data_IF_313243283786
#
_entry.id   IF_313243283786
#
_cell.length_a   1.000
_cell.length_b   1.000
_cell.length_c   1.000
_cell.angle_alpha   90.00
_cell.angle_beta   90.00
_cell.angle_gamma   90.00
#
_symmetry.space_group_name_H-M   'P 1'
#
loop_
_entity.id
_entity.type
_entity.pdbx_description
1 polymer ?
#
# COMPACT_ATOMS: atom_id res chain seq x y z
N UNK A 1 -16.43 -11.48 -4.82
CA UNK A 1 -14.98 -11.65 -5.55
C UNK A 1 -13.53 -11.51 -4.97
N UNK A 2 -12.64 -12.52 -6.28
CA UNK A 2 -11.27 -12.98 -5.44
C UNK A 2 -10.52 -12.28 -4.54
N UNK A 3 -10.52 -10.72 -4.19
CA UNK A 3 -10.19 -10.03 -3.19
C UNK A 3 -10.64 -10.92 -1.57
N UNK A 4 -12.00 -11.14 -1.36
CA UNK A 4 -13.03 -11.71 -0.43
C UNK A 4 -12.37 -13.42 0.01
N UNK A 5 -12.17 -14.07 -1.66
CA UNK A 5 -11.53 -15.08 -0.88
C UNK A 5 -10.06 -15.41 -0.82
N UNK A 6 -9.31 -14.11 -0.58
CA UNK A 6 -8.24 -14.23 -0.34
C UNK A 6 -7.58 -14.63 -1.37
N UNK A 7 -7.72 -14.77 -2.59
CA UNK A 7 -6.94 -15.20 -3.66
C UNK A 7 -5.88 -14.11 -4.45
N UNK A 8 -5.50 -13.32 -3.53
CA UNK A 8 -4.67 -11.74 -3.57
C UNK A 8 -3.87 -11.86 -4.67
N UNK A 9 -3.30 -12.94 -5.60
CA UNK A 9 -2.77 -12.58 -6.82
C UNK A 9 -3.71 -12.86 -7.73
N UNK A 10 -4.75 -13.74 -7.82
CA UNK A 10 -5.84 -13.24 -8.91
C UNK A 10 -6.84 -11.92 -8.49
N UNK A 11 -7.33 -12.12 -7.47
CA UNK A 11 -7.44 -10.34 -6.96
C UNK A 11 -6.55 -9.20 -7.92
N UNK A 12 -5.40 -9.49 -7.95
CA UNK A 12 -4.30 -8.39 -8.23
C UNK A 12 -4.59 -8.72 -9.83
N UNK A 13 -5.05 -9.58 -10.73
CA UNK A 13 -5.06 -9.70 -12.09
C UNK A 13 -6.02 -9.11 -12.84
N UNK A 14 -7.14 -9.19 -11.95
CA UNK A 14 -8.50 -9.42 -11.98
C UNK A 14 -8.96 -7.34 -12.41
N UNK A 15 -8.01 -6.95 -10.65
CA UNK A 15 -8.48 -5.44 -10.66
C UNK A 15 -7.20 -4.93 -11.86
N UNK A 16 -6.23 -5.30 -12.06
CA UNK A 16 -5.38 -4.79 -13.34
C UNK A 16 -5.99 -4.61 -14.77
N UNK A 17 -7.02 -5.43 -14.73
CA UNK A 17 -7.64 -5.36 -16.26
C UNK A 17 -8.90 -4.24 -15.93
N UNK A 18 -9.36 -4.22 -14.89
CA UNK A 18 -10.58 -3.19 -14.56
C UNK A 18 -9.56 -1.89 -14.58
N UNK A 19 -8.33 -1.85 -13.67
CA UNK A 19 -7.60 -0.58 -13.79
C UNK A 19 -7.57 0.04 -15.11
N UNK A 20 -7.11 -0.87 -16.28
CA UNK A 20 -6.55 -0.54 -17.52
C UNK A 20 -7.59 0.30 -17.91
N UNK A 21 -9.16 -0.53 -17.78
CA UNK A 21 -10.56 -0.13 -18.51
C UNK A 21 -10.63 1.44 -18.14
N UNK A 22 -10.21 1.50 -16.92
CA UNK A 22 -11.03 3.03 -15.78
C UNK A 22 -9.65 3.27 -14.85
N UNK A 23 -8.67 4.00 -15.23
CA UNK A 23 -7.94 4.53 -14.21
C UNK A 23 -8.06 5.76 -13.15
N UNK A 24 -9.37 6.07 -13.12
CA UNK A 24 -10.02 6.64 -12.32
C UNK A 24 -11.18 6.14 -11.22
N UNK A 25 -11.34 5.20 -11.78
CA UNK A 25 -12.88 4.76 -10.94
C UNK A 25 -12.15 4.27 -9.63
N UNK A 26 -13.39 5.03 -8.55
CA UNK A 26 -12.42 5.22 -7.10
C UNK A 26 -12.46 3.73 -6.83
N UNK A 27 -13.45 2.72 -6.67
CA UNK A 27 -13.51 1.69 -6.39
C UNK A 27 -12.42 0.97 -6.32
N UNK A 28 -12.20 0.81 -8.26
CA UNK A 28 -10.80 0.23 -8.69
C UNK A 28 -9.66 0.37 -8.23
N UNK A 29 -9.36 1.61 -7.58
CA UNK A 29 -8.15 2.02 -7.08
C UNK A 29 -7.76 1.64 -5.27
N UNK A 30 -9.57 1.52 -5.13
CA UNK A 30 -9.40 0.92 -3.44
C UNK A 30 -9.26 -0.34 -3.42
N UNK A 31 -9.87 -1.53 -4.02
CA UNK A 31 -9.32 -2.18 -4.18
C UNK A 31 -7.81 -2.95 -4.32
N UNK A 32 -7.32 -2.25 -5.99
CA UNK A 32 -5.78 -2.03 -6.36
C UNK A 32 -5.23 -1.56 -4.63
N UNK A 33 -5.12 -0.56 -4.04
CA UNK A 33 -4.90 -0.45 -2.40
C UNK A 33 -4.81 -1.88 -1.67
N UNK A 34 -5.82 -2.33 -1.37
CA UNK A 34 -6.12 -3.06 -0.50
C UNK A 34 -5.02 -4.25 -0.72
N UNK A 35 -5.69 -4.50 -1.94
CA UNK A 35 -4.76 -6.36 -2.65
C UNK A 35 -3.07 -6.08 -2.74
N UNK A 36 -2.31 -4.68 -2.91
CA UNK A 36 -1.36 -4.36 -2.98
C UNK A 36 -0.90 -4.28 -1.12
N UNK A 37 -1.67 -3.64 -0.42
CA UNK A 37 -1.58 -4.33 1.13
C UNK A 37 -1.46 -5.66 1.56
N UNK A 38 -2.40 -6.39 1.29
CA UNK A 38 -2.50 -7.73 1.45
C UNK A 38 -1.03 -8.39 1.15
N UNK A 39 -0.66 -8.02 -0.45
CA UNK A 39 0.69 -8.73 -0.79
C UNK A 39 1.76 -8.34 -0.13
N UNK A 40 1.69 -7.45 0.60
CA UNK A 40 2.92 -6.20 1.34
C UNK A 40 3.55 -5.93 0.43
N UNK A 41 3.18 -5.00 -0.56
CA UNK A 41 3.66 -4.27 -1.38
C UNK A 41 3.32 -2.60 -0.67
N UNK A 42 3.80 -2.47 0.57
CA UNK A 42 3.79 -1.49 0.84
C UNK A 42 3.92 0.08 0.11
N UNK A 43 4.45 -0.05 -0.93
CA UNK A 43 5.23 1.33 -1.37
C UNK A 43 3.73 1.35 -2.74
N UNK A 44 3.22 0.12 -3.31
CA UNK A 44 2.09 0.05 -4.15
C UNK A 44 0.77 0.60 -3.39
N UNK A 45 0.40 -0.20 -2.15
CA UNK A 45 -0.64 0.44 -1.50
C UNK A 45 -0.74 1.69 -0.86
N UNK A 46 0.11 2.51 -0.76
CA UNK A 46 0.37 4.07 -0.43
C UNK A 46 0.16 4.70 -1.60
N UNK A 47 0.70 4.61 -2.59
CA UNK A 47 0.47 4.99 -3.86
C UNK A 47 -1.33 4.89 -4.14
N UNK A 48 -1.57 3.97 -4.56
CA UNK A 48 -3.12 3.85 -5.04
C UNK A 48 -3.93 4.45 -3.93
N UNK A 49 -3.62 4.23 -2.75
CA UNK A 49 -4.26 4.68 -1.29
C UNK A 49 -4.78 6.40 -1.91
N UNK A 50 -3.27 6.91 -1.71
CA UNK A 50 -3.30 8.25 -2.32
C UNK A 50 -3.60 8.50 -3.02
N UNK A 51 -4.02 8.21 -4.36
CA UNK A 51 -4.38 8.56 -5.84
C UNK A 51 -6.32 7.82 -5.96
N UNK A 52 -6.28 7.25 -4.75
CA UNK A 52 -8.54 6.92 -4.40
C UNK A 52 -8.53 8.46 -3.86
N UNK A 53 -7.91 8.55 -2.41
CA UNK A 53 -8.49 9.86 -1.90
C UNK A 53 -8.42 11.27 -2.92
N UNK A 54 -7.52 11.20 -3.76
CA UNK A 54 -7.55 12.45 -4.68
C UNK A 54 -8.72 12.15 -5.46
N UNK A 55 -9.59 11.46 -5.33
CA UNK A 55 -10.22 11.46 -6.36
C UNK A 55 -12.31 11.88 -6.31
N UNK A 56 -12.03 12.59 -4.88
CA UNK A 56 -13.55 13.51 -4.10
C UNK A 56 -14.57 13.14 -4.64
N UNK A 57 -14.83 12.21 -4.83
CA UNK A 57 -15.78 10.90 -5.02
C UNK A 57 -17.02 10.27 -4.12
N UNK A 58 -17.23 11.94 -3.07
CA UNK A 58 -18.33 11.42 -2.01
C UNK A 58 -18.38 10.64 -1.07
N UNK A 59 -17.97 9.50 -0.87
CA UNK A 59 -17.82 8.31 -0.34
C UNK A 59 -16.90 8.61 1.17
N UNK A 60 -17.63 9.42 1.76
CA UNK A 60 -16.90 9.25 3.34
C UNK A 60 -16.74 8.50 4.15
N UNK A 61 -17.26 7.47 4.00
CA UNK A 61 -17.19 6.29 4.79
C UNK A 61 -15.69 5.28 4.49
N UNK A 62 -15.62 4.74 2.97
CA UNK A 62 -14.20 4.67 2.27
C UNK A 62 -13.16 5.47 2.47
N UNK A 63 -13.28 6.97 2.42
CA UNK A 63 -12.51 8.06 2.41
C UNK A 63 -11.45 7.64 3.58
N UNK A 64 -12.31 8.03 4.99
CA UNK A 64 -11.89 7.51 6.70
C UNK A 64 -11.13 6.37 6.36
N UNK A 65 -11.50 5.11 5.46
CA UNK A 65 -10.79 3.80 5.99
C UNK A 65 -9.82 3.67 5.11
N UNK A 66 -9.60 4.94 3.69
CA UNK A 66 -8.57 4.75 3.19
C UNK A 66 -7.27 6.03 3.93
N UNK A 67 -7.72 6.47 4.11
CA UNK A 67 -6.79 7.39 5.44
C UNK A 67 -6.29 6.72 6.41
N UNK A 68 -7.01 6.43 7.21
CA UNK A 68 -6.11 4.91 8.27
C UNK A 68 -5.72 3.79 7.82
N UNK A 69 -5.56 3.49 6.71
CA UNK A 69 -4.75 2.70 6.28
C UNK A 69 -3.53 3.06 5.51
N UNK A 70 -3.94 4.46 5.18
CA UNK A 70 -2.73 5.05 4.51
C UNK A 70 -1.45 5.52 5.18
N UNK A 71 -2.52 5.87 6.55
CA UNK A 71 -1.57 6.21 7.83
C UNK A 71 -0.44 5.60 8.28
N UNK A 72 -1.65 4.22 8.72
CA UNK A 72 -1.17 2.55 9.16
C UNK A 72 0.34 2.01 8.43
N UNK A 73 0.09 2.50 7.30
CA UNK A 73 1.17 1.85 5.77
C UNK A 73 2.50 3.09 6.08
N UNK A 74 2.57 4.32 6.28
CA UNK A 74 3.39 5.24 6.38
C UNK A 74 3.89 4.66 7.53
N UNK A 75 3.69 4.33 8.70
CA UNK A 75 4.12 4.07 9.74
C UNK A 75 5.18 2.89 9.42
N UNK A 76 4.11 1.83 9.32
CA UNK A 76 4.91 0.68 8.73
C UNK A 76 6.01 0.61 7.98
N UNK A 77 6.38 1.63 6.62
CA UNK A 77 7.44 1.81 6.26
C UNK A 77 8.19 2.63 6.94
N UNK A 78 8.42 3.65 7.80
CA UNK A 78 9.25 4.34 8.42
C UNK A 78 9.82 3.37 9.45
N UNK A 79 9.41 2.68 10.31
CA UNK A 79 9.74 1.92 10.85
C UNK A 79 10.39 0.88 10.13
N UNK A 80 10.06 0.15 9.38
CA UNK A 80 11.16 -0.72 8.40
C UNK A 80 12.33 -0.07 7.70
N UNK A 81 12.38 1.16 7.59
CA UNK A 81 13.31 2.51 7.05
C UNK A 81 14.44 2.11 8.57
N UNK A 82 13.76 2.61 9.31
CA UNK A 82 14.60 2.53 11.01
C UNK A 82 15.23 1.60 11.07
N UNK A 83 14.63 0.48 11.14
CA UNK A 83 15.39 -0.93 11.46
C UNK A 83 16.48 -1.42 10.34
N UNK A 84 16.13 -0.73 8.82
CA UNK A 84 17.19 -0.85 8.32
C UNK A 84 18.96 -0.10 8.34
N UNK A 85 18.60 1.46 8.42
CA UNK A 85 19.43 2.22 8.93
C UNK A 85 20.19 1.68 10.28
N UNK A 86 19.45 1.29 11.21
CA UNK A 86 20.68 0.90 12.71
C UNK A 86 21.29 -0.28 11.91
N UNK A 87 20.92 -1.14 11.37
CA UNK A 87 21.88 -2.36 10.84
C UNK A 87 22.83 -1.84 9.85
N UNK A 88 23.11 -0.91 9.41
CA UNK A 88 23.82 -0.14 8.66
C UNK A 88 25.01 0.99 9.46
N UNK A 89 24.40 1.18 11.00
CA UNK A 89 24.97 1.83 11.69
C UNK A 89 25.91 0.71 12.32
N UNK A 90 25.33 -0.28 13.18
CA UNK A 90 25.73 -1.45 13.43
C UNK A 90 27.09 -1.83 12.78
N UNK A 91 27.11 -2.08 11.32
CA UNK A 91 28.06 -2.49 10.45
C UNK A 91 29.17 -1.96 10.48
N UNK A 92 29.01 -0.43 10.10
CA UNK A 92 30.38 0.39 10.61
C UNK A 92 30.86 0.56 11.50
N UNK A 93 30.00 0.52 12.85
CA UNK A 93 30.67 1.02 13.86
C UNK A 93 31.52 -0.22 14.23
N UNK A 94 30.71 -1.14 14.19
CA UNK A 94 31.84 -2.90 13.71
C UNK A 94 33.23 -3.01 13.44
N UNK A 95 32.86 -2.23 12.04
CA UNK A 95 34.75 -1.85 11.11
C UNK A 95 35.46 -1.04 11.56
N UNK A 96 35.10 0.37 11.89
CA UNK A 96 35.42 1.32 13.01
C UNK A 96 36.69 0.66 14.10
N UNK A 97 35.78 -0.02 14.87
CA UNK A 97 36.84 -1.11 15.81
C UNK A 97 37.51 -2.28 15.98
N UNK A 98 38.11 -2.13 14.21
CA UNK A 98 38.34 -2.82 13.87
C UNK A 98 40.04 -2.46 13.52
#
# INVERSE_FOLDING_TARGET
>A
CYYHLSHFKYAKENIVKAYLADKKNPLTLFYMAATMEQLNKIFNAIYYYKKYLKLNHGNTEMNRYAQRRLQALKDKRRSKQSGKLLKIIDAVIKEIKK
#
